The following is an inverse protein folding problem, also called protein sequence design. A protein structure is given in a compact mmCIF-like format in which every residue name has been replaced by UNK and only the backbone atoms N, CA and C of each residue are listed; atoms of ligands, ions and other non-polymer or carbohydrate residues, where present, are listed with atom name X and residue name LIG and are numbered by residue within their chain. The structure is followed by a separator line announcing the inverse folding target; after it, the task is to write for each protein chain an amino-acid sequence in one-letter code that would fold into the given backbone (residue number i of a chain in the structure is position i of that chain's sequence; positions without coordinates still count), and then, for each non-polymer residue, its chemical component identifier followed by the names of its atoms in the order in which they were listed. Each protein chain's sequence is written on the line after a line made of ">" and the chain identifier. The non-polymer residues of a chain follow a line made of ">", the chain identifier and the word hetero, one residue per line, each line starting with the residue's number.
data_IF_088385013561
#
_entry.id   IF_088385013561
#
_cell.length_a   1.000
_cell.length_b   1.000
_cell.length_c   1.000
_cell.angle_alpha   90.00
_cell.angle_beta   90.00
_cell.angle_gamma   90.00
#
_symmetry.space_group_name_H-M   'P 1'
#
loop_
_entity.id
_entity.type
_entity.pdbx_description
1 polymer ?
#
# COMPACT_ATOMS: atom_id res chain seq x y z
N UNK A 1 -36.71 -6.23 -45.04
CA UNK A 1 -36.21 -5.48 -43.85
C UNK A 1 -37.01 -5.91 -42.38
N UNK A 2 -38.25 -6.54 -42.77
CA UNK A 2 -38.62 -7.18 -40.92
C UNK A 2 -38.43 -8.37 -40.43
N UNK A 3 -37.39 -9.50 -41.68
CA UNK A 3 -36.79 -9.98 -41.17
C UNK A 3 -35.67 -10.54 -40.15
N UNK A 4 -34.83 -9.84 -40.65
CA UNK A 4 -33.81 -9.42 -40.03
C UNK A 4 -33.53 -9.01 -38.76
N UNK A 5 -34.70 -8.10 -38.26
CA UNK A 5 -34.93 -7.79 -36.76
C UNK A 5 -35.41 -8.64 -36.13
N UNK A 6 -36.70 -9.76 -36.05
CA UNK A 6 -36.87 -10.75 -35.76
C UNK A 6 -35.62 -11.81 -35.18
N UNK A 7 -34.36 -12.03 -35.83
CA UNK A 7 -33.06 -12.53 -35.67
C UNK A 7 -32.39 -12.06 -34.70
N UNK A 8 -32.36 -11.21 -34.60
CA UNK A 8 -31.98 -10.23 -33.56
C UNK A 8 -31.82 -10.23 -32.50
N UNK A 9 -33.60 -10.24 -32.29
CA UNK A 9 -34.55 -10.28 -30.69
C UNK A 9 -34.53 -11.72 -30.32
N UNK A 10 -34.50 -12.69 -31.52
CA UNK A 10 -33.79 -14.15 -30.65
C UNK A 10 -32.44 -13.99 -30.54
N UNK A 11 -31.51 -13.26 -31.06
CA UNK A 11 -30.32 -13.59 -30.58
C UNK A 11 -29.86 -13.04 -28.81
N UNK A 12 -30.55 -11.58 -28.90
CA UNK A 12 -30.40 -11.07 -27.49
C UNK A 12 -31.03 -11.94 -26.50
N UNK A 13 -32.27 -12.72 -26.57
CA UNK A 13 -33.01 -13.63 -25.64
C UNK A 13 -32.60 -14.68 -25.13
N UNK A 14 -31.92 -15.50 -26.51
CA UNK A 14 -31.17 -16.48 -26.18
C UNK A 14 -29.73 -16.47 -25.48
N UNK A 15 -29.52 -15.16 -25.05
CA UNK A 15 -28.01 -14.86 -24.51
C UNK A 15 -28.23 -15.10 -22.86
N UNK A 16 -29.06 -15.70 -22.43
CA UNK A 16 -29.17 -15.89 -21.12
C UNK A 16 -28.86 -17.47 -20.68
N UNK A 17 -28.86 -18.33 -21.60
CA UNK A 17 -28.54 -19.85 -22.02
C UNK A 17 -27.40 -20.09 -21.63
N UNK A 18 -26.28 -19.12 -21.87
CA UNK A 18 -24.68 -19.67 -21.47
C UNK A 18 -24.96 -19.86 -20.25
N UNK A 19 -25.41 -20.56 -19.13
CA UNK A 19 -25.20 -20.69 -17.74
C UNK A 19 -23.37 -21.11 -17.63
N UNK A 20 -22.83 -20.60 -17.42
CA UNK A 20 -21.71 -21.13 -16.70
C UNK A 20 -22.06 -22.34 -16.22
N UNK A 21 -21.30 -23.20 -16.32
CA UNK A 21 -21.70 -24.63 -15.46
C UNK A 21 -20.22 -24.09 -14.88
N UNK A 22 -20.26 -23.60 -13.23
CA UNK A 22 -19.27 -24.04 -12.82
C UNK A 22 -19.08 -25.02 -12.25
N UNK A 23 -17.82 -25.71 -12.23
CA UNK A 23 -17.63 -26.78 -11.81
C UNK A 23 -17.49 -26.87 -10.30
N UNK A 24 -18.18 -27.12 -9.81
CA UNK A 24 -18.30 -27.42 -7.99
C UNK A 24 -18.38 -26.51 -7.15
N UNK A 25 -18.96 -25.75 -6.41
CA UNK A 25 -19.25 -24.97 -5.66
C UNK A 25 -18.29 -25.58 -4.25
N UNK A 26 -17.15 -25.12 -4.44
CA UNK A 26 -16.20 -24.78 -3.25
C UNK A 26 -16.94 -23.91 -2.04
N UNK A 27 -17.63 -25.24 -1.26
CA UNK A 27 -18.34 -24.27 -0.23
C UNK A 27 -17.99 -25.07 0.87
N UNK A 28 -16.98 -23.69 1.26
CA UNK A 28 -16.37 -24.28 2.54
C UNK A 28 -16.92 -24.17 3.61
N UNK A 29 -16.74 -25.37 4.44
CA UNK A 29 -16.87 -25.68 5.97
C UNK A 29 -16.83 -24.17 6.87
N UNK A 30 -17.90 -23.57 7.33
CA UNK A 30 -18.12 -22.68 8.41
C UNK A 30 -17.71 -22.85 9.48
N UNK A 31 -16.59 -22.55 9.96
CA UNK A 31 -15.63 -23.40 10.66
C UNK A 31 -15.57 -22.39 12.30
N UNK A 32 -15.89 -21.27 12.11
CA UNK A 32 -16.18 -20.00 13.42
C UNK A 32 -16.74 -18.50 12.67
N UNK A 33 -17.41 -18.20 13.60
CA UNK A 33 -18.23 -17.06 13.30
C UNK A 33 -18.26 -16.06 14.73
N UNK A 34 -17.93 -14.50 14.35
CA UNK A 34 -18.55 -13.72 15.49
C UNK A 34 -18.98 -12.30 14.62
N UNK A 35 -20.47 -11.78 15.81
CA UNK A 35 -20.52 -10.40 15.19
C UNK A 35 -20.40 -9.14 15.86
N UNK A 36 -19.94 -8.09 15.07
CA UNK A 36 -19.36 -7.58 16.31
C UNK A 36 -19.91 -6.42 16.44
N UNK A 37 -20.26 -5.24 17.15
CA UNK A 37 -20.81 -4.04 17.34
C UNK A 37 -21.48 -3.51 16.63
N UNK A 38 -21.03 -2.87 15.92
CA UNK A 38 -21.39 -2.42 14.53
C UNK A 38 -22.57 -3.32 13.54
N UNK A 39 -22.37 -4.90 13.71
CA UNK A 39 -22.87 -5.72 12.95
C UNK A 39 -22.25 -6.77 11.99
N UNK A 40 -21.08 -6.34 11.97
CA UNK A 40 -20.45 -7.19 10.87
C UNK A 40 -20.04 -8.71 11.20
N UNK A 41 -20.01 -9.09 10.13
CA UNK A 41 -20.50 -10.62 10.49
C UNK A 41 -18.04 -10.97 9.83
N UNK A 42 -17.94 -11.71 11.35
CA UNK A 42 -16.47 -12.53 10.90
C UNK A 42 -16.64 -13.68 10.70
N UNK A 43 -16.30 -14.34 9.81
CA UNK A 43 -16.46 -15.83 9.73
C UNK A 43 -15.20 -16.33 9.27
N UNK A 44 -14.78 -17.54 9.90
CA UNK A 44 -13.45 -18.46 9.40
C UNK A 44 -14.38 -19.93 8.45
N UNK A 45 -13.42 -20.33 7.65
CA UNK A 45 -13.76 -20.85 6.79
C UNK A 45 -12.54 -22.07 7.17
N UNK A 46 -11.18 -21.69 7.52
CA UNK A 46 -10.57 -21.96 8.21
C UNK A 46 -10.16 -23.07 9.74
N UNK A 47 -9.58 -24.09 9.89
CA UNK A 47 -9.72 -25.11 11.49
C UNK A 47 -8.88 -24.17 12.02
N UNK A 48 -7.88 -23.11 11.94
CA UNK A 48 -6.62 -22.50 12.46
C UNK A 48 -7.34 -21.06 12.81
N UNK A 49 -8.33 -20.73 12.86
CA UNK A 49 -9.35 -19.63 12.85
C UNK A 49 -10.65 -19.94 14.21
N UNK A 50 -10.28 -20.00 15.25
CA UNK A 50 -11.79 -19.82 15.93
C UNK A 50 -12.59 -18.69 16.27
N UNK A 51 -13.55 -18.75 17.00
CA UNK A 51 -14.09 -17.55 17.50
C UNK A 51 -13.14 -16.51 18.06
N UNK A 52 -12.03 -16.25 19.33
CA UNK A 52 -11.43 -15.77 19.85
C UNK A 52 -10.74 -14.91 18.44
N UNK A 53 -10.14 -15.67 17.94
CA UNK A 53 -9.19 -15.18 16.95
C UNK A 53 -9.90 -14.07 15.97
N UNK A 54 -11.37 -14.59 15.75
CA UNK A 54 -12.32 -13.37 14.74
C UNK A 54 -12.51 -12.58 16.04
N UNK A 55 -12.79 -12.22 16.79
CA UNK A 55 -12.58 -11.46 17.84
C UNK A 55 -11.35 -10.50 17.81
N UNK A 56 -10.49 -10.79 18.46
CA UNK A 56 -9.06 -9.99 17.84
C UNK A 56 -8.87 -9.43 16.40
N UNK A 57 -8.83 -9.89 15.80
CA UNK A 57 -9.28 -9.83 14.00
C UNK A 57 -10.06 -8.54 13.94
N UNK A 58 -11.11 -8.48 14.59
CA UNK A 58 -12.11 -7.54 14.86
C UNK A 58 -11.19 -6.12 15.49
N UNK A 59 -10.61 -6.53 16.43
CA UNK A 59 -9.46 -5.27 17.19
C UNK A 59 -8.73 -4.93 16.53
N UNK A 60 -8.30 -5.77 15.60
CA UNK A 60 -7.33 -5.36 14.18
C UNK A 60 -7.91 -4.57 13.29
N UNK A 61 -9.04 -4.29 12.89
CA UNK A 61 -9.94 -3.84 11.71
C UNK A 61 -10.36 -2.23 12.88
N UNK A 62 -10.71 -2.30 13.70
CA UNK A 62 -11.19 -0.73 14.23
C UNK A 62 -10.03 0.04 14.75
N UNK A 63 -8.37 -0.44 14.79
CA UNK A 63 -7.88 0.50 14.44
C UNK A 63 -7.18 1.02 13.31
N UNK A 64 -7.92 0.77 12.40
CA UNK A 64 -7.90 1.69 11.48
C UNK A 64 -8.88 3.09 11.85
N UNK A 65 -8.02 4.19 11.33
CA UNK A 65 -9.82 5.42 11.83
C UNK A 65 -10.95 5.03 10.86
N UNK A 66 -11.73 5.23 10.96
CA UNK A 66 -12.91 5.25 10.41
C UNK A 66 -13.86 5.86 10.92
N UNK A 67 -15.03 5.91 10.14
CA UNK A 67 -16.41 6.79 10.36
C UNK A 67 -17.49 5.98 10.19
N UNK A 68 -18.68 6.04 9.93
CA UNK A 68 -19.86 5.82 10.25
C UNK A 68 -19.99 4.81 9.15
N UNK A 69 -19.18 5.12 7.96
CA UNK A 69 -18.73 3.79 7.06
C UNK A 69 -19.02 2.44 7.65
N UNK A 70 -18.01 2.29 8.37
CA UNK A 70 -17.84 0.66 8.91
C UNK A 70 -18.99 0.28 9.38
N UNK A 71 -20.23 0.78 9.57
CA UNK A 71 -21.41 0.11 9.93
C UNK A 71 -22.36 -0.61 8.81
N UNK A 72 -21.47 0.05 7.43
CA UNK A 72 -22.10 -0.82 6.35
C UNK A 72 -21.25 -2.02 6.01
N UNK A 73 -20.16 -2.03 6.41
CA UNK A 73 -19.26 -3.44 5.94
C UNK A 73 -19.86 -4.83 6.64
N UNK A 74 -20.20 -5.13 5.83
CA UNK A 74 -20.93 -6.60 5.98
C UNK A 74 -20.28 -7.86 6.33
N UNK A 75 -19.12 -7.93 6.08
CA UNK A 75 -18.54 -9.78 6.39
C UNK A 75 -16.99 -9.15 6.58
N UNK A 76 -16.12 -10.16 7.72
CA UNK A 76 -15.01 -10.60 7.01
C UNK A 76 -14.62 -11.73 7.00
N UNK A 77 -14.24 -12.34 5.98
CA UNK A 77 -14.16 -13.49 5.64
C UNK A 77 -12.61 -14.18 5.92
N UNK A 78 -11.92 -15.10 6.72
CA UNK A 78 -11.06 -15.81 6.48
C UNK A 78 -11.11 -17.27 5.67
N UNK A 79 -9.97 -17.34 4.64
CA UNK A 79 -10.48 -18.44 4.21
C UNK A 79 -8.75 -19.29 3.80
N UNK A 80 -8.77 -20.35 4.54
CA UNK A 80 -7.83 -21.01 4.20
C UNK A 80 -7.53 -21.19 2.94
N UNK A 81 -6.35 -22.42 2.71
CA UNK A 81 -5.28 -21.95 1.50
C UNK A 81 -6.43 -22.78 0.21
N UNK A 82 -6.36 -21.87 -1.13
CA UNK A 82 -7.08 -22.14 -2.16
C UNK A 82 -6.42 -22.96 -2.75
N UNK A 83 -7.05 -24.23 -3.83
CA UNK A 83 -6.19 -24.75 -5.05
C UNK A 83 -5.58 -23.83 -6.12
N UNK A 84 -5.90 -22.20 -5.88
CA UNK A 84 -5.97 -21.50 -6.98
C UNK A 84 -4.59 -20.84 -6.23
N UNK A 85 -3.15 -20.75 -7.48
CA UNK A 85 -1.99 -20.18 -7.34
C UNK A 85 -2.44 -18.71 -6.67
N UNK A 86 -3.85 -17.89 -6.53
CA UNK A 86 -3.40 -16.74 -5.95
C UNK A 86 -2.55 -16.19 -4.80
N UNK A 87 -1.58 -15.42 -5.01
CA UNK A 87 -0.41 -15.01 -4.13
C UNK A 87 -1.19 -13.73 -3.11
N UNK A 88 -2.35 -13.20 -3.49
CA UNK A 88 -3.16 -12.35 -2.41
C UNK A 88 -3.61 -13.09 -1.59
N UNK A 89 -3.17 -11.86 -0.71
CA UNK A 89 -3.36 -11.86 1.10
C UNK A 89 -5.00 -11.46 1.53
N UNK A 90 -5.73 -10.96 0.31
CA UNK A 90 -6.63 -10.17 0.50
C UNK A 90 -7.60 -9.65 -0.93
N UNK A 91 -8.89 -9.45 -0.61
CA UNK A 91 -9.41 -9.19 -1.41
C UNK A 91 -10.53 -8.28 -1.13
N UNK A 92 -11.48 -7.55 -1.41
CA UNK A 92 -12.49 -6.27 -1.28
C UNK A 92 -13.82 -7.17 -2.18
N UNK A 93 -14.83 -7.26 -2.09
CA UNK A 93 -16.23 -7.40 -2.40
C UNK A 93 -17.05 -6.41 -2.52
N UNK A 94 -17.27 -5.15 -3.66
CA UNK A 94 -17.91 -3.67 -3.38
C UNK A 94 -19.62 -4.53 -3.44
N UNK A 95 -20.07 -5.24 -3.83
CA UNK A 95 -21.49 -5.44 -4.21
C UNK A 95 -21.66 -6.12 -3.22
N UNK A 96 -20.97 -7.15 -2.28
CA UNK A 96 -21.48 -8.10 -0.97
C UNK A 96 -20.92 -6.61 0.26
N UNK A 97 -19.96 -5.87 0.02
CA UNK A 97 -19.29 -5.10 1.34
C UNK A 97 -18.46 -6.07 1.96
N UNK A 98 -18.18 -7.35 1.32
CA UNK A 98 -17.16 -8.04 1.88
C UNK A 98 -15.36 -8.01 1.84
N UNK A 99 -14.79 -7.76 3.27
CA UNK A 99 -13.42 -8.45 3.34
C UNK A 99 -13.24 -9.80 3.39
N UNK A 100 -12.28 -10.18 2.32
CA UNK A 100 -12.12 -11.95 1.87
C UNK A 100 -10.34 -11.88 2.32
N UNK A 101 -9.80 -12.66 3.40
CA UNK A 101 -8.24 -12.62 3.77
C UNK A 101 -8.12 -14.31 3.56
N UNK A 102 -7.01 -14.06 2.63
CA UNK A 102 -6.77 -15.76 1.97
C UNK A 102 -5.71 -16.31 3.05
N UNK A 103 -5.14 -17.46 2.96
CA UNK A 103 -4.02 -18.19 3.24
C UNK A 103 -4.77 -18.21 4.71
N UNK A 104 -5.51 -18.31 5.15
CA UNK A 104 -6.03 -18.10 6.89
C UNK A 104 -5.14 -19.79 7.36
N UNK A 105 -4.89 -20.70 6.66
CA UNK A 105 -4.00 -21.86 7.21
C UNK A 105 -2.62 -21.85 7.66
N UNK A 106 -1.86 -20.70 7.31
CA UNK A 106 -0.64 -19.90 7.31
C UNK A 106 -0.73 -19.01 7.77
N UNK A 107 -1.77 -17.71 7.64
CA UNK A 107 -1.73 -16.85 8.28
C UNK A 107 -2.33 -17.07 9.72
N UNK A 108 -1.88 -17.03 10.91
CA UNK A 108 -2.69 -18.11 11.72
C UNK A 108 -2.96 -16.82 13.04
N UNK A 109 -2.33 -15.70 13.40
CA UNK A 109 -2.33 -14.87 13.96
C UNK A 109 -3.23 -13.81 12.93
N UNK A 110 -4.25 -12.78 14.49
CA UNK A 110 -4.83 -11.49 13.36
C UNK A 110 -3.83 -10.01 13.14
N UNK A 111 -3.02 -10.17 13.74
CA UNK A 111 -1.76 -8.73 13.28
C UNK A 111 -0.57 -9.12 12.53
N UNK A 112 -1.19 -10.73 11.44
CA UNK A 112 -0.39 -10.82 10.53
C UNK A 112 -1.06 -10.55 9.55
N UNK A 113 -3.01 -10.20 9.44
CA UNK A 113 -3.71 -9.59 8.50
C UNK A 113 -3.09 -7.87 8.67
N UNK A 114 -2.97 -7.17 9.65
CA UNK A 114 -2.89 -6.14 9.58
C UNK A 114 -3.33 -4.73 8.69
N UNK A 115 -2.00 -5.00 7.73
CA UNK A 115 -1.90 -4.00 6.36
C UNK A 115 -3.10 -4.69 5.78
N UNK A 116 -2.82 -5.64 5.14
CA UNK A 116 -4.17 -6.63 3.90
C UNK A 116 -5.41 -6.11 4.42
N UNK A 117 -5.64 -5.77 6.05
CA UNK A 117 -7.37 -5.72 6.44
C UNK A 117 -7.29 -4.10 6.22
N UNK A 118 -6.33 -3.46 6.71
CA UNK A 118 -5.89 -1.72 6.18
C UNK A 118 -6.28 -1.61 4.93
N UNK A 119 -5.31 -2.54 3.95
CA UNK A 119 -5.84 -1.93 2.42
C UNK A 119 -7.19 -2.56 1.89
N UNK A 120 -7.69 -3.67 2.41
CA UNK A 120 -8.76 -3.86 1.82
C UNK A 120 -10.25 -3.35 2.42
N UNK A 121 -10.20 -2.85 3.50
CA UNK A 121 -10.50 -1.62 4.32
C UNK A 121 -10.95 -0.59 3.73
N UNK A 122 -9.79 0.39 3.09
CA UNK A 122 -9.68 0.93 2.60
C UNK A 122 -10.13 1.15 1.14
N UNK A 123 -10.63 0.59 0.60
CA UNK A 123 -11.47 -0.11 -0.78
C UNK A 123 -12.83 0.30 -0.12
N UNK A 124 -13.24 -0.50 0.81
CA UNK A 124 -14.62 -0.08 1.64
C UNK A 124 -14.73 1.09 1.60
N UNK A 125 -13.74 1.94 2.54
CA UNK A 125 -14.14 2.96 2.33
C UNK A 125 -13.90 4.44 0.84
N UNK A 126 -12.90 3.96 -0.08
CA UNK A 126 -13.34 4.73 -1.48
C UNK A 126 -14.03 4.42 -1.72
N UNK A 127 -15.50 3.16 -1.61
CA UNK A 127 -16.40 3.24 -1.77
C UNK A 127 -17.76 3.64 -1.65
N UNK A 128 -17.37 4.27 0.04
CA UNK A 128 -18.65 4.85 0.34
C UNK A 128 -18.37 6.20 0.11
N UNK A 129 -17.53 6.81 0.45
CA UNK A 129 -17.16 8.24 0.46
C UNK A 129 -16.91 9.08 -1.02
N UNK A 130 -16.37 7.53 -1.98
CA UNK A 130 -15.56 8.44 -3.45
C UNK A 130 -16.04 7.68 -4.48
N UNK A 131 -17.44 7.24 -4.51
CA UNK A 131 -18.04 6.23 -5.38
C UNK A 131 -17.13 6.36 -6.29
N UNK A 132 -17.02 7.19 -7.22
CA UNK A 132 -16.30 7.27 -8.71
C UNK A 132 -14.83 7.62 -7.97
N UNK A 133 -14.21 7.34 -7.69
CA UNK A 133 -12.75 7.65 -7.75
C UNK A 133 -11.99 6.29 -9.01
N UNK A 134 -12.56 5.26 -9.08
CA UNK A 134 -12.09 4.35 -10.14
C UNK A 134 -12.76 4.85 -11.68
N UNK A 135 -13.16 5.82 -11.81
CA UNK A 135 -13.63 6.74 -12.87
C UNK A 135 -12.71 7.95 -13.17
N UNK A 136 -12.01 7.90 -14.38
CA UNK A 136 -10.90 9.07 -15.16
C UNK A 136 -11.97 10.59 -14.72
N UNK A 137 -10.91 11.22 -14.51
CA UNK A 137 -11.51 12.93 -14.36
C UNK A 137 -12.05 12.75 -13.19
N UNK A 138 -12.21 12.02 -11.94
CA UNK A 138 -12.81 12.04 -10.81
C UNK A 138 -12.13 13.43 -9.80
N UNK A 139 -12.92 13.74 -9.11
CA UNK A 139 -11.95 14.92 -7.76
C UNK A 139 -11.01 14.60 -7.47
N UNK A 140 -11.08 13.03 -6.70
CA UNK A 140 -9.75 12.28 -6.06
C UNK A 140 -8.82 12.70 -6.54
N UNK A 141 -8.78 11.70 -8.39
CA UNK A 141 -7.60 12.06 -9.57
C UNK A 141 -7.07 12.61 -9.39
N UNK A 142 -7.98 14.32 -9.54
CA UNK A 142 -7.61 15.88 -9.71
C UNK A 142 -6.93 16.27 -8.82
N UNK A 143 -7.27 15.97 -7.57
CA UNK A 143 -6.23 16.60 -6.48
C UNK A 143 -5.52 15.74 -5.50
N UNK A 144 -5.45 14.36 -6.14
CA UNK A 144 -4.31 13.44 -6.04
C UNK A 144 -3.02 13.91 -7.08
N UNK A 145 -3.68 14.74 -7.94
CA UNK A 145 -2.59 14.97 -8.81
C UNK A 145 -1.89 13.98 -9.97
N UNK A 146 -2.62 13.30 -9.94
CA UNK A 146 -2.45 11.88 -10.92
C UNK A 146 -2.22 11.43 -12.78
N UNK A 147 -1.28 11.46 -13.51
CA UNK A 147 -1.66 11.72 -14.46
C UNK A 147 -2.44 10.82 -15.29
N UNK A 148 -3.27 10.75 -16.68
CA UNK A 148 -4.51 9.93 -16.73
C UNK A 148 -3.60 9.07 -17.65
N UNK A 149 -2.16 8.91 -17.70
CA UNK A 149 -1.81 7.89 -18.08
C UNK A 149 -0.78 7.36 -17.63
N UNK A 150 -0.79 7.51 -16.21
CA UNK A 150 0.36 6.88 -15.27
C UNK A 150 -0.77 5.77 -14.29
N UNK A 151 -1.96 6.04 -14.76
CA UNK A 151 -3.22 4.91 -14.28
C UNK A 151 -4.04 3.90 -15.37
N UNK A 152 -4.17 2.43 -14.68
CA UNK A 152 -5.29 2.40 -15.99
C UNK A 152 -6.52 1.86 -15.36
N UNK A 153 -7.79 2.31 -16.41
CA UNK A 153 -8.34 2.85 -15.79
C UNK A 153 -9.72 1.51 -16.41
N UNK A 154 -9.08 -0.21 -16.88
CA UNK A 154 -10.20 -0.76 -17.27
C UNK A 154 -10.29 -2.28 -16.66
N UNK A 155 -9.76 -1.72 -15.15
CA UNK A 155 -10.25 -2.82 -13.97
C UNK A 155 -11.22 -3.57 -14.06
N UNK A 156 -12.22 -2.66 -14.10
CA UNK A 156 -13.59 -3.18 -13.91
C UNK A 156 -14.02 -4.22 -14.94
N UNK A 157 -13.38 -4.77 -16.93
CA UNK A 157 -13.28 -5.33 -17.55
C UNK A 157 -12.13 -5.80 -17.86
N UNK A 158 -10.80 -5.86 -17.61
CA UNK A 158 -9.93 -6.41 -18.07
C UNK A 158 -8.82 -6.44 -16.86
N UNK A 159 -9.51 -6.92 -15.42
CA UNK A 159 -8.13 -6.77 -14.62
C UNK A 159 -7.06 -7.68 -14.64
N UNK A 160 -6.04 -7.30 -14.44
CA UNK A 160 -4.69 -8.12 -14.35
C UNK A 160 -3.88 -7.86 -13.44
N UNK A 161 -3.00 -9.04 -12.52
CA UNK A 161 -2.54 -8.58 -11.57
C UNK A 161 -0.92 -7.88 -11.74
N UNK A 162 -0.43 -7.60 -12.63
CA UNK A 162 0.73 -7.03 -13.02
C UNK A 162 0.33 -5.87 -13.23
N UNK A 163 -0.95 -5.17 -13.47
CA UNK A 163 -1.50 -4.14 -13.24
C UNK A 163 -1.94 -3.17 -11.43
N UNK A 164 -1.70 -4.17 -10.94
CA UNK A 164 -2.54 -4.07 -9.62
C UNK A 164 -2.47 -2.73 -9.19
N UNK A 165 -1.45 -2.36 -8.92
CA UNK A 165 -0.51 -0.86 -8.68
C UNK A 165 -1.11 0.33 -9.22
N UNK A 166 -1.09 0.12 -10.52
CA UNK A 166 -1.72 1.10 -10.70
C UNK A 166 -3.34 1.60 -11.46
N UNK A 167 -3.67 1.02 -10.84
CA UNK A 167 -5.59 0.72 -10.70
C UNK A 167 -5.84 1.82 -9.96
N UNK A 168 -6.85 2.82 -9.80
CA UNK A 168 -7.16 3.94 -9.36
C UNK A 168 -8.00 3.64 -7.73
N UNK A 169 -8.22 2.61 -7.80
CA UNK A 169 -8.86 1.77 -6.42
C UNK A 169 -7.78 1.05 -5.62
N UNK A 170 -7.04 0.83 -6.30
CA UNK A 170 -5.28 0.48 -5.47
C UNK A 170 -4.96 1.58 -4.73
N UNK A 171 -4.33 2.83 -5.67
CA UNK A 171 -3.83 3.30 -5.00
C UNK A 171 -4.24 4.29 -4.24
N UNK A 172 -5.72 3.95 -4.15
CA UNK A 172 -6.83 4.68 -3.41
C UNK A 172 -6.73 3.96 -2.06
N UNK A 173 -6.79 2.40 -1.83
CA UNK A 173 -6.61 1.83 -0.95
C UNK A 173 -5.09 1.80 -0.15
N UNK A 174 -3.93 1.59 -1.10
CA UNK A 174 -2.84 2.15 -0.16
C UNK A 174 -2.53 3.57 0.21
N UNK A 175 -3.14 4.66 -0.16
CA UNK A 175 -3.11 6.28 0.20
C UNK A 175 -3.73 6.33 1.57
N UNK A 176 -5.31 4.83 1.66
CA UNK A 176 -5.56 4.78 2.63
C UNK A 176 -4.75 4.28 4.10
N UNK A 177 -3.98 3.14 3.38
CA UNK A 177 -3.15 2.71 4.51
C UNK A 177 -2.15 3.63 5.30
N UNK A 178 -1.90 4.75 4.21
CA UNK A 178 -0.73 5.64 4.69
C UNK A 178 -1.35 6.41 5.32
N UNK A 179 -2.77 7.07 5.12
CA UNK A 179 -3.72 8.06 6.08
C UNK A 179 -3.86 7.77 7.28
N UNK A 180 -5.14 6.43 7.21
CA UNK A 180 -5.97 6.15 8.26
C UNK A 180 -5.20 4.59 8.51
N UNK A 181 -4.70 4.01 8.61
CA UNK A 181 -4.20 2.45 8.34
C UNK A 181 -3.89 2.05 9.85
N UNK A 182 -4.42 1.05 10.10
CA UNK A 182 -3.81 0.72 11.86
C UNK A 182 -2.21 0.74 11.61
N UNK A 183 -1.99 1.40 12.80
CA UNK A 183 -0.13 1.65 12.90
C UNK A 183 0.19 0.63 13.80
N UNK A 184 1.76 0.03 13.62
CA UNK A 184 2.25 -0.71 14.93
C UNK A 184 3.92 0.02 14.99
N UNK A 185 4.14 0.09 16.33
CA UNK A 185 6.12 0.41 16.24
C UNK A 185 6.75 -0.12 15.82
N UNK A 186 7.55 0.02 15.55
CA UNK A 186 9.16 -1.03 15.06
C UNK A 186 10.22 -0.65 16.16
N UNK A 187 10.58 -2.02 15.88
CA UNK A 187 11.70 -1.99 16.78
C UNK A 187 12.64 -2.09 16.50
N UNK A 188 13.68 -0.93 16.89
CA UNK A 188 15.14 -0.33 16.51
C UNK A 188 15.82 -1.59 15.73
N UNK A 189 15.85 -2.38 16.32
CA UNK A 189 16.82 -3.93 16.00
C UNK A 189 15.85 -4.04 14.81
N UNK A 190 15.20 -4.23 14.61
CA UNK A 190 14.52 -3.93 12.98
C UNK A 190 15.35 -3.36 11.59
N UNK A 191 15.29 -2.23 12.28
CA UNK A 191 16.36 -1.20 11.38
C UNK A 191 17.61 -1.67 11.18
N UNK A 192 18.51 -2.16 12.25
CA UNK A 192 19.66 -2.49 12.21
C UNK A 192 19.85 -4.20 11.41
N UNK A 193 18.88 -4.55 11.10
CA UNK A 193 18.67 -5.85 10.49
C UNK A 193 18.63 -5.31 9.15
N UNK A 194 18.35 -4.18 8.63
CA UNK A 194 16.99 -3.55 7.33
C UNK A 194 16.18 -4.83 7.04
N UNK A 195 15.52 -5.81 8.25
CA UNK A 195 14.19 -6.07 7.89
C UNK A 195 12.79 -5.16 8.15
N UNK A 196 13.00 -3.99 8.54
CA UNK A 196 11.89 -2.80 8.57
C UNK A 196 12.12 -2.29 7.28
N UNK A 197 13.21 -2.03 7.15
CA UNK A 197 12.71 -1.61 5.35
C UNK A 197 12.29 -2.15 4.16
N UNK A 198 12.83 -3.73 3.81
CA UNK A 198 12.02 -4.47 3.27
C UNK A 198 10.49 -4.66 3.02
N UNK A 199 10.42 -4.91 4.83
CA UNK A 199 8.59 -4.79 5.27
C UNK A 199 7.63 -3.42 5.26
N UNK A 200 8.69 -2.34 5.17
CA UNK A 200 7.69 -1.01 5.41
C UNK A 200 7.94 0.14 4.13
N UNK A 201 8.80 -0.03 3.21
CA UNK A 201 8.89 1.08 2.32
C UNK A 201 8.60 0.29 0.86
N UNK A 202 8.50 -0.74 0.90
CA UNK A 202 8.00 -1.59 -0.51
C UNK A 202 6.48 -1.41 -0.56
N UNK A 203 6.19 -0.57 -1.17
CA UNK A 203 4.48 -0.37 -1.13
C UNK A 203 4.24 -0.72 -3.00
N UNK A 204 3.21 -1.30 -3.00
CA UNK A 204 2.79 -1.88 -4.46
C UNK A 204 2.90 0.10 -5.27
N UNK A 205 2.64 0.66 -4.65
CA UNK A 205 2.40 2.18 -5.81
C UNK A 205 3.86 2.81 -5.78
N UNK A 206 4.98 1.98 -4.99
CA UNK A 206 6.14 3.13 -5.24
C UNK A 206 6.51 4.20 -6.21
N UNK A 207 5.85 3.62 -7.81
CA UNK A 207 5.80 4.53 -9.11
C UNK A 207 5.34 5.97 -8.64
N UNK A 208 4.44 6.69 -7.85
CA UNK A 208 3.30 7.18 -7.94
C UNK A 208 3.96 7.79 -6.29
N UNK A 209 4.07 9.55 -6.76
CA UNK A 209 4.42 10.01 -5.49
C UNK A 209 3.67 10.03 -4.29
N UNK A 210 3.96 9.83 -2.90
CA UNK A 210 3.78 9.57 -1.74
C UNK A 210 2.34 10.33 -1.57
N UNK A 211 1.43 9.86 -0.48
CA UNK A 211 0.08 10.90 -0.30
C UNK A 211 0.51 12.06 0.93
N UNK A 212 1.29 11.46 2.04
CA UNK A 212 1.70 11.72 3.28
C UNK A 212 1.96 13.67 2.74
N UNK A 213 2.55 14.18 2.04
CA UNK A 213 2.77 15.61 1.80
C UNK A 213 1.30 16.23 0.76
N UNK A 214 0.53 15.43 0.46
CA UNK A 214 -0.74 16.16 -0.41
C UNK A 214 -2.02 16.79 0.44
N UNK A 215 -1.01 18.04 1.12
CA UNK A 215 -2.63 19.00 2.05
C UNK A 215 -3.66 19.66 1.45
N UNK A 216 -4.13 19.42 0.21
CA UNK A 216 -4.92 19.18 -0.58
C UNK A 216 -5.71 18.26 -0.77
N UNK A 217 -5.06 17.28 -1.24
CA UNK A 217 -6.49 15.84 -0.86
C UNK A 217 -6.58 15.47 0.49
N UNK A 218 -5.39 15.97 1.67
CA UNK A 218 -5.82 15.83 3.19
C UNK A 218 -7.18 16.40 3.69
N UNK A 219 -7.14 17.90 3.24
CA UNK A 219 -7.99 18.64 3.13
C UNK A 219 -9.54 18.45 2.44
N UNK A 220 -9.92 17.57 1.53
CA UNK A 220 -10.50 16.96 0.76
C UNK A 220 -10.79 15.81 1.58
N UNK A 221 -10.36 14.73 1.97
CA UNK A 221 -10.44 13.65 2.57
C UNK A 221 -11.47 14.19 3.76
N UNK A 222 -11.09 15.09 4.45
CA UNK A 222 -11.46 15.43 5.59
C UNK A 222 -12.37 15.89 5.81
N UNK A 223 -12.63 16.74 5.00
CA UNK A 223 -14.22 17.57 4.45
C UNK A 223 -15.28 16.67 3.56
N UNK A 224 -14.79 15.79 2.86
CA UNK A 224 -16.10 14.98 2.59
C UNK A 224 -15.99 13.22 3.43
N UNK A 225 -15.55 13.05 4.80
CA UNK A 225 -15.45 12.38 5.75
C UNK A 225 -15.62 12.59 6.86
N UNK A 226 -15.51 13.49 7.36
CA UNK A 226 -15.40 13.99 8.90
C UNK A 226 -14.40 13.46 9.88
N UNK A 227 -12.90 12.17 9.33
CA UNK A 227 -12.11 12.17 9.73
C UNK A 227 -11.42 12.69 9.57
N UNK A 228 -10.82 13.02 10.68
CA UNK A 228 -9.01 14.04 10.54
C UNK A 228 -8.03 12.96 10.20
N UNK A 229 -6.61 13.59 9.57
CA UNK A 229 -5.85 12.92 9.24
C UNK A 229 -4.83 13.31 10.63
N UNK A 230 -3.91 12.40 11.38
CA UNK A 230 -3.08 12.30 12.68
C UNK A 230 -1.92 13.37 12.04
N UNK A 231 -1.40 14.23 12.42
CA UNK A 231 -0.22 14.96 11.86
C UNK A 231 0.92 13.96 12.39
N UNK A 232 0.89 13.39 13.70
CA UNK A 232 1.40 12.23 13.67
C UNK A 232 2.37 11.36 12.75
N UNK A 233 1.35 10.73 11.72
CA UNK A 233 1.58 9.93 10.30
C UNK A 233 2.03 10.55 9.73
N UNK A 234 2.23 11.99 9.40
CA UNK A 234 2.88 12.94 8.27
C UNK A 234 4.21 12.73 8.47
N UNK A 235 5.25 12.43 7.11
CA UNK A 235 6.61 12.51 6.50
C UNK A 235 6.57 13.30 5.79
N UNK A 236 7.97 13.68 5.73
CA UNK A 236 8.20 14.45 4.31
C UNK A 236 9.44 14.10 3.92
N UNK A 237 9.22 14.21 2.55
CA UNK A 237 9.95 13.36 1.61
C UNK A 237 11.66 14.33 2.18
N UNK A 238 13.01 13.31 2.09
CA UNK A 238 14.06 14.01 2.38
C UNK A 238 14.82 14.23 1.02
N UNK A 239 14.80 16.00 0.74
CA UNK A 239 15.58 16.66 -0.72
C UNK A 239 16.93 16.59 -0.57
N UNK A 240 17.64 15.94 -1.35
CA UNK A 240 19.15 16.19 -1.86
C UNK A 240 19.38 17.54 -2.16
N UNK A 241 20.40 17.87 -1.30
CA UNK A 241 20.62 19.35 -0.44
C UNK A 241 22.08 19.79 -1.41
N UNK A 242 23.19 18.71 -1.23
CA UNK A 242 24.27 18.84 -1.75
C UNK A 242 25.39 17.53 -1.98
N UNK A 243 26.22 17.46 -2.68
CA UNK A 243 27.32 16.78 -2.33
C UNK A 243 28.42 17.42 -2.12
N UNK A 244 29.01 17.46 -0.84
CA UNK A 244 30.69 17.64 -0.51
C UNK A 244 32.29 16.99 0.13
N UNK A 245 33.01 17.08 -0.15
CA UNK A 245 33.53 16.75 0.62
C UNK A 245 33.67 15.13 1.29
N UNK A 246 32.95 14.38 0.20
CA UNK A 246 32.78 13.03 -0.01
C UNK A 246 31.53 12.44 1.37
N UNK A 247 30.69 13.66 1.49
CA UNK A 247 29.51 13.86 2.49
C UNK A 247 27.73 13.86 1.71
N UNK A 248 26.93 12.82 1.29
CA UNK A 248 26.01 13.30 0.94
C UNK A 248 24.84 13.71 1.78
N UNK A 249 24.44 15.16 1.47
CA UNK A 249 23.53 16.14 2.40
C UNK A 249 21.96 15.97 2.01
N UNK A 250 21.39 15.83 2.66
CA UNK A 250 19.70 16.14 2.58
C UNK A 250 19.00 16.74 3.56
N UNK A 251 17.96 17.71 2.80
CA UNK A 251 16.99 18.29 3.81
C UNK A 251 16.14 17.71 4.53
N UNK A 252 15.80 17.67 5.94
CA UNK A 252 14.95 16.78 6.22
C UNK A 252 13.70 17.54 7.10
N UNK A 253 12.55 17.68 7.23
CA UNK A 253 11.85 18.34 7.98
C UNK A 253 12.14 17.50 9.71
N UNK A 254 12.25 18.06 10.81
CA UNK A 254 12.57 17.67 12.08
C UNK A 254 11.71 16.80 12.53
N UNK A 255 11.75 15.62 12.77
CA UNK A 255 10.78 14.45 13.41
C UNK A 255 11.82 13.14 14.43
N UNK A 256 11.59 13.58 15.51
CA UNK A 256 12.47 12.19 15.83
C UNK A 256 11.80 11.10 15.57
N UNK A 257 12.22 9.59 15.98
CA UNK A 257 12.18 8.44 15.31
C UNK A 257 11.84 7.93 14.64
N UNK A 258 12.80 8.89 13.13
CA UNK A 258 12.70 8.68 11.62
C UNK A 258 14.21 7.53 11.77
N UNK A 259 13.93 6.44 10.74
CA UNK A 259 14.97 5.82 10.39
C UNK A 259 15.23 6.24 9.06
N UNK A 260 15.92 6.28 8.62
CA UNK A 260 16.39 6.73 6.94
C UNK A 260 17.60 6.02 6.89
N UNK A 261 17.20 4.86 5.28
CA UNK A 261 18.70 4.30 4.49
C UNK A 261 18.93 5.01 3.71
N UNK A 262 20.15 5.30 3.14
CA UNK A 262 20.49 5.20 2.03
C UNK A 262 20.72 4.13 1.47
N UNK A 263 20.18 4.15 0.14
CA UNK A 263 20.48 3.15 -0.68
C UNK A 263 21.32 4.30 -1.92
N UNK A 264 22.86 2.78 -2.31
CA UNK A 264 23.97 3.68 -3.36
C UNK A 264 24.28 2.92 -4.14
N UNK A 265 23.81 2.96 -5.52
CA UNK A 265 24.28 2.15 -6.30
C UNK A 265 25.37 3.08 -7.10
N UNK A 266 26.43 2.47 -7.73
CA UNK A 266 27.79 2.51 -7.90
C UNK A 266 28.04 2.27 -9.77
N UNK A 267 28.12 2.75 -10.84
CA UNK A 267 28.34 2.13 -11.85
C UNK A 267 29.71 2.17 -12.57
N UNK A 268 30.77 1.23 -12.70
CA UNK A 268 32.19 1.72 -13.35
C UNK A 268 32.14 1.57 -14.51
N UNK A 269 33.23 2.17 -15.65
CA UNK A 269 32.99 1.94 -16.83
C UNK A 269 33.30 0.76 -17.43
N UNK A 270 33.38 -0.49 -17.14
CA UNK A 270 33.19 -1.42 -17.68
C UNK A 270 31.90 -2.01 -17.35
N UNK A 271 30.97 -1.54 -16.78
CA UNK A 271 29.71 -2.32 -16.61
C UNK A 271 29.51 -3.08 -15.25
N UNK A 272 30.28 -2.70 -14.24
CA UNK A 272 29.95 -3.52 -13.41
C UNK A 272 29.55 -2.20 -12.52
N UNK A 273 28.27 -3.18 -11.53
CA UNK A 273 27.29 -2.09 -10.79
C UNK A 273 27.43 -2.72 -8.72
N UNK A 274 27.63 -1.64 -8.13
CA UNK A 274 28.00 -2.09 -6.58
C UNK A 274 26.71 -1.04 -6.02
N UNK A 275 26.45 -2.02 -4.85
CA UNK A 275 25.46 -1.51 -4.05
C UNK A 275 25.90 -1.28 -2.89
N UNK A 276 25.61 -0.68 -2.22
CA UNK A 276 25.88 0.15 -0.61
C UNK A 276 24.63 0.80 -0.05
N UNK A 277 24.43 0.42 1.05
CA UNK A 277 23.39 0.50 1.86
C UNK A 277 23.99 1.41 3.17
N UNK A 278 23.66 2.19 4.13
CA UNK A 278 23.67 3.23 4.94
C UNK A 278 22.46 3.43 5.76
N UNK A 279 22.71 3.55 6.93
CA UNK A 279 21.33 3.83 7.64
C UNK A 279 21.51 4.58 9.08
N UNK A 280 20.22 5.28 9.28
CA UNK A 280 20.48 6.84 10.62
C UNK A 280 19.72 6.44 11.07
N UNK A 281 18.93 6.47 12.37
CA UNK A 281 17.98 6.90 13.46
C UNK A 281 18.03 8.63 13.59
N UNK A 282 17.32 8.85 13.17
CA UNK A 282 17.32 10.53 13.56
C UNK A 282 16.36 10.50 15.38
N UNK A 283 17.01 11.57 16.27
CA UNK A 283 16.83 10.97 17.60
C UNK A 283 16.77 12.65 18.31
N UNK A 284 16.67 13.48 17.14
CA UNK A 284 17.09 15.33 17.66
C UNK A 284 16.13 16.21 16.94
N UNK A 285 14.85 16.36 17.55
CA UNK A 285 13.82 17.01 17.23
C UNK A 285 14.34 18.99 16.54
N UNK A 286 15.72 19.48 16.42
CA UNK A 286 16.28 20.41 15.97
C UNK A 286 17.23 19.89 14.77
N UNK A 287 17.34 18.92 15.08
CA UNK A 287 18.36 18.58 13.29
C UNK A 287 17.33 18.79 12.19
N UNK A 288 17.78 19.78 11.21
CA UNK A 288 17.00 19.74 9.83
C UNK A 288 17.52 18.86 8.80
N UNK A 289 18.63 18.92 8.95
CA UNK A 289 19.88 18.04 7.69
C UNK A 289 19.86 16.29 8.52
N UNK A 290 20.60 15.84 6.97
CA UNK A 290 20.69 13.95 7.25
C UNK A 290 22.07 14.02 6.13
N UNK A 291 23.22 13.53 6.80
CA UNK A 291 24.01 13.57 6.50
C UNK A 291 24.83 12.13 6.56
N UNK A 292 25.38 11.45 5.15
CA UNK A 292 25.74 10.21 5.11
C UNK A 292 27.37 10.67 4.85
N UNK A 293 28.10 10.21 5.10
CA UNK A 293 29.94 9.82 5.25
C UNK A 293 30.26 8.81 4.37
N UNK A 294 30.21 8.91 2.99
CA UNK A 294 30.63 7.84 1.82
C UNK A 294 32.05 7.64 2.41
N UNK A 295 33.28 7.78 2.80
CA UNK A 295 34.35 7.40 2.93
C UNK A 295 33.89 5.82 4.26
N UNK A 296 32.84 6.00 5.10
CA UNK A 296 32.53 4.70 5.72
C UNK A 296 31.77 4.07 5.38
N UNK A 297 31.48 3.85 3.85
CA UNK A 297 30.75 3.05 3.18
C UNK A 297 31.61 2.73 1.82
N UNK A 298 32.62 3.30 1.34
CA UNK A 298 33.01 2.95 -0.07
C UNK A 298 34.29 2.52 0.68
N UNK A 299 35.05 1.24 0.57
CA UNK A 299 35.88 0.49 0.41
C UNK A 299 37.34 1.46 -1.00
N UNK A 300 36.43 1.71 -1.73
CA UNK A 300 37.02 2.74 -3.18
C UNK A 300 37.32 3.78 -3.59
N UNK A 301 38.18 4.99 -4.27
CA UNK A 301 37.81 5.97 -4.60
C UNK A 301 36.69 6.21 -5.66
N UNK A 302 35.85 6.60 -4.99
CA UNK A 302 34.57 7.58 -5.97
C UNK A 302 35.09 7.74 -7.79
N UNK A 303 35.97 8.12 -7.53
CA UNK A 303 37.13 8.40 -9.37
C UNK A 303 37.10 7.15 -9.92
N UNK A 304 36.97 5.88 -9.53
CA UNK A 304 36.43 5.13 -10.33
C UNK A 304 35.74 4.59 -10.94
N UNK A 305 34.04 4.91 -10.82
CA UNK A 305 33.36 4.83 -11.24
C UNK A 305 32.59 6.40 -12.03
N UNK A 306 31.67 5.93 -13.00
CA UNK A 306 31.45 7.03 -14.00
C UNK A 306 30.07 7.85 -13.70
N UNK A 307 28.74 6.53 -12.71
CA UNK A 307 27.48 7.45 -12.09
C UNK A 307 27.38 6.98 -10.89
N UNK A 308 26.55 7.44 -10.03
CA UNK A 308 26.09 7.19 -8.95
C UNK A 308 25.02 7.36 -9.08
N UNK A 309 23.78 6.22 -8.43
CA UNK A 309 22.41 6.85 -7.74
C UNK A 309 22.26 6.43 -6.64
N UNK A 310 21.45 7.79 -5.97
CA UNK A 310 20.61 7.37 -4.50
C UNK A 310 19.14 7.28 -4.43
N UNK A 311 18.82 6.41 -3.03
CA UNK A 311 17.68 6.70 -3.04
C UNK A 311 17.23 7.53 -1.27
N UNK A 312 16.70 7.42 -1.20
CA UNK A 312 16.34 7.65 0.37
C UNK A 312 15.36 6.10 0.83
N UNK A 313 15.06 5.65 1.59
CA UNK A 313 14.29 4.91 2.31
C UNK A 313 13.67 5.54 3.96
N UNK A 314 12.79 5.94 4.14
CA UNK A 314 11.83 6.57 5.27
C UNK A 314 11.21 5.82 6.04
N UNK A 315 11.45 5.97 7.39
CA UNK A 315 10.68 4.77 8.07
C UNK A 315 9.81 5.30 9.59
N UNK A 316 9.27 5.98 9.99
CA UNK A 316 8.85 6.20 11.44
C UNK A 316 7.94 4.64 12.00
N UNK A 317 8.85 4.90 12.90
CA UNK A 317 9.47 3.65 14.19
C UNK A 317 8.23 3.94 15.03
N UNK A 318 7.69 5.04 15.12
CA UNK A 318 6.21 4.79 16.25
C UNK A 318 5.01 4.38 14.96
N UNK A 319 4.94 4.86 13.89
CA UNK A 319 3.46 4.27 13.41
C UNK A 319 4.01 3.19 12.30
N UNK A 320 5.50 2.68 11.98
CA UNK A 320 5.48 1.57 10.42
C UNK A 320 5.44 2.39 9.12
N UNK A 321 5.13 3.26 9.00
CA UNK A 321 4.60 3.87 7.76
C UNK A 321 6.17 4.41 7.43
N UNK A 322 6.27 4.02 6.18
CA UNK A 322 7.93 4.34 5.15
C UNK A 322 7.02 4.30 3.54
N UNK A 323 8.29 4.96 3.15
CA UNK A 323 8.35 5.13 1.60
C UNK A 323 9.67 5.49 1.52
N UNK A 324 10.02 4.96 0.08
CA UNK A 324 11.09 5.33 -0.89
C UNK A 324 10.99 6.72 -1.43
N UNK A 325 11.92 7.39 -1.35
CA UNK A 325 12.29 8.71 -2.48
C UNK A 325 12.44 8.33 -4.04
N UNK A 326 12.27 9.22 -5.06
CA UNK A 326 12.81 9.17 -5.91
C UNK A 326 14.39 8.84 -6.60
N UNK A 327 14.71 8.27 -6.88
CA UNK A 327 15.88 7.89 -7.34
C UNK A 327 16.83 9.25 -8.24
N UNK A 328 18.04 9.62 -7.29
CA UNK A 328 18.82 10.94 -7.65
C UNK A 328 20.45 10.13 -8.81
N UNK A 329 20.16 10.73 -10.02
CA UNK A 329 21.36 10.42 -10.92
C UNK A 329 22.73 11.26 -10.83
N UNK A 330 23.42 11.25 -10.37
CA UNK A 330 24.55 12.01 -10.63
C UNK A 330 25.86 11.58 -11.40
N UNK A 331 26.18 12.24 -12.34
CA UNK A 331 27.77 11.92 -12.71
C UNK A 331 28.70 12.20 -11.98
N UNK A 332 28.76 11.04 -12.12
CA UNK A 332 30.91 11.64 -10.84
C UNK A 332 31.98 12.13 -11.10
N UNK A 333 31.74 12.89 -12.53
CA UNK A 333 32.58 14.24 -13.36
C UNK A 333 31.64 15.26 -12.39
N UNK A 334 30.49 15.83 -12.25
CA UNK A 334 29.83 16.78 -11.92
C UNK A 334 29.43 17.02 -10.25
N UNK A 335 30.87 15.95 -9.59
CA UNK A 335 30.69 15.57 -8.53
C UNK A 335 32.03 16.35 -7.41
#
# INVERSE_FOLDING_TARGET
>A
MRRIHLYFIILVISFPFLASFETNPYNPKLHAIYQSPEGILFKSFSTEWNQEKLIDLYHELVKNKHGNELKQLRAVEVIGTTLDDSFSKGSYDYLNKTIKLYQGDQYQEPSQYQETLSHEYGHHFAYHYFPSHHLPLSKWQKIRNLNLLDLRWDAFWNYQDKYHAIYPQEVFADDYVLLYGATKEVDPKDVETNEAFYLRTEHENQQISNVLENSSLHSLLEEETGIEIDQSRLLHMPTFSNYKDAELSFTIKPKINIAYRLNLTLNDSKGNTFNYESYQIHRDESEDELIFHLEDLLKENLSNYEWLSASIDVIDLDTSIGFETEEWKMDIEDI
#
